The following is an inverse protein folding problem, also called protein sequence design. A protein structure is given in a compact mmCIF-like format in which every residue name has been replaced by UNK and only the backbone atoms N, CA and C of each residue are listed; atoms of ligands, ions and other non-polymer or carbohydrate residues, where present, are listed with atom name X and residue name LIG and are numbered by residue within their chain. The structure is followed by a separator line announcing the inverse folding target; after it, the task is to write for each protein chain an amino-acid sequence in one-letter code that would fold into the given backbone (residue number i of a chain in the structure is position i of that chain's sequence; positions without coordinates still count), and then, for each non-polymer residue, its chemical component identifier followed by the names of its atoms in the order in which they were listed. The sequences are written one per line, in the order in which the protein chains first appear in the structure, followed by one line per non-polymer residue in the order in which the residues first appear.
data_IF_289262163118
#
_entry.id   IF_289262163118
#
_cell.length_a   1.000
_cell.length_b   1.000
_cell.length_c   1.000
_cell.angle_alpha   90.00
_cell.angle_beta   90.00
_cell.angle_gamma   90.00
#
_symmetry.space_group_name_H-M   'P 1'
#
loop_
_entity.id
_entity.type
_entity.pdbx_description
1 polymer ?
#
# COMPACT_ATOMS: atom_id res chain seq x y z
N UNK A 1 -11.93 14.01 -3.76
CA UNK A 1 -11.56 13.82 -4.39
C UNK A 1 -9.75 13.46 -4.12
N UNK A 2 -9.21 12.57 -3.96
CA UNK A 2 -7.82 11.77 -4.03
C UNK A 2 -7.05 11.71 -5.26
N UNK A 3 -5.67 11.87 -5.36
CA UNK A 3 -5.00 11.72 -6.57
C UNK A 3 -3.97 10.60 -5.86
N UNK A 4 -3.35 9.93 -6.49
CA UNK A 4 -2.41 8.51 -6.04
C UNK A 4 -1.63 8.45 -7.19
N UNK A 5 -0.94 9.41 -7.42
CA UNK A 5 0.16 8.92 -8.58
C UNK A 5 1.08 7.58 -8.96
N UNK A 6 1.28 7.06 -9.99
CA UNK A 6 1.61 5.64 -9.89
C UNK A 6 3.39 5.77 -10.05
N UNK A 7 3.77 4.82 -8.88
CA UNK A 7 5.18 4.62 -8.78
C UNK A 7 5.72 3.52 -10.06
N UNK A 8 5.05 2.75 -10.68
CA UNK A 8 5.68 1.79 -11.42
C UNK A 8 5.87 0.57 -10.40
N UNK A 9 5.78 1.12 -9.03
CA UNK A 9 5.50 -0.50 -8.10
C UNK A 9 4.01 -0.50 -8.05
N UNK A 10 3.18 -1.46 -9.13
CA UNK A 10 2.16 -1.61 -9.36
C UNK A 10 1.09 -2.56 -8.35
N UNK A 11 1.62 -3.25 -7.94
CA UNK A 11 0.88 -3.15 -6.08
C UNK A 11 1.07 -2.98 -5.24
N UNK A 12 2.05 -2.34 -4.84
CA UNK A 12 2.08 -1.02 -3.89
C UNK A 12 1.32 -0.13 -4.42
N UNK A 13 0.99 0.64 -6.02
CA UNK A 13 0.26 1.44 -6.15
C UNK A 13 -1.16 1.06 -5.96
N UNK A 14 -1.56 0.26 -6.44
CA UNK A 14 -3.06 -0.65 -5.87
C UNK A 14 -3.35 -0.27 -4.63
N UNK A 15 -2.21 -0.88 -3.80
CA UNK A 15 -2.58 -0.89 -2.47
C UNK A 15 -3.00 0.19 -1.77
N UNK A 16 -1.97 0.95 -2.10
CA UNK A 16 -2.14 2.67 -1.74
C UNK A 16 -3.45 3.41 -2.00
N UNK A 17 -4.02 2.72 -3.26
CA UNK A 17 -5.54 3.50 -3.42
C UNK A 17 -6.45 2.59 -2.89
N UNK A 18 -6.69 1.70 -2.60
CA UNK A 18 -7.25 0.42 -1.76
C UNK A 18 -7.04 1.11 -0.21
N UNK A 19 -6.22 1.16 0.51
CA UNK A 19 -5.71 1.55 1.79
C UNK A 19 -6.12 2.71 1.77
N UNK A 20 -6.19 3.86 0.89
CA UNK A 20 -6.57 4.99 1.00
C UNK A 20 -8.24 4.95 1.86
N UNK A 21 -8.92 4.84 0.30
CA UNK A 21 -10.28 4.18 0.14
C UNK A 21 -10.70 3.63 1.66
N UNK A 22 -9.87 2.63 2.22
CA UNK A 22 -10.52 1.69 3.24
C UNK A 22 -10.37 3.08 4.60
N UNK A 23 -8.87 3.61 4.67
CA UNK A 23 -8.88 4.63 5.94
C UNK A 23 -9.82 6.08 5.66
N UNK A 24 -10.21 6.08 5.07
CA UNK A 24 -11.63 6.85 4.82
C UNK A 24 -12.83 6.29 5.29
N UNK A 25 -13.06 5.06 4.58
CA UNK A 25 -14.53 4.01 4.52
C UNK A 25 -14.97 4.07 5.92
N UNK A 26 -13.56 3.23 5.90
CA UNK A 26 -13.89 2.58 7.26
C UNK A 26 -14.90 0.94 7.34
N UNK A 27 -15.09 0.27 8.31
CA UNK A 27 -16.40 -0.24 8.64
C UNK A 27 -17.49 0.09 8.51
N UNK A 28 -17.67 1.03 9.49
CA UNK A 28 -18.47 1.73 9.74
C UNK A 28 -19.05 3.58 9.25
N UNK A 29 -18.74 3.77 8.58
CA UNK A 29 -18.60 4.94 8.08
C UNK A 29 -19.32 4.81 6.84
N UNK A 30 -20.42 5.59 6.31
CA UNK A 30 -21.43 5.78 5.40
C UNK A 30 -20.44 6.50 4.15
N UNK A 31 -19.59 6.75 3.63
CA UNK A 31 -19.52 7.08 2.95
C UNK A 31 -18.86 6.12 1.74
N UNK A 32 -20.00 7.15 0.15
CA UNK A 32 -19.52 6.19 -0.86
C UNK A 32 -17.49 6.51 -1.54
N UNK A 33 -17.16 5.15 -1.70
CA UNK A 33 -15.72 5.77 -2.42
C UNK A 33 -15.45 5.01 -3.63
N UNK A 34 -15.12 5.10 -4.45
CA UNK A 34 -15.12 5.12 -5.51
C UNK A 34 -13.68 4.99 -6.12
N UNK A 35 -12.95 4.03 -6.80
CA UNK A 35 -11.66 4.26 -6.89
C UNK A 35 -11.62 3.63 -8.47
N UNK A 36 -10.56 4.61 -9.34
CA UNK A 36 -10.43 5.31 -10.43
C UNK A 36 -9.21 4.47 -10.99
N UNK A 37 -9.13 3.88 -12.07
CA UNK A 37 -8.05 3.98 -12.62
C UNK A 37 -7.30 4.69 -13.64
N UNK A 38 -6.52 5.93 -13.78
CA UNK A 38 -6.73 6.40 -15.05
C UNK A 38 -5.31 5.90 -16.05
N UNK A 39 -4.58 4.93 -15.85
CA UNK A 39 -3.53 5.34 -16.60
C UNK A 39 -2.34 5.77 -15.29
N UNK A 40 -1.94 6.84 -15.47
CA UNK A 40 -0.95 7.31 -14.33
C UNK A 40 -1.28 7.49 -13.12
N UNK A 41 -2.13 7.26 -12.29
CA UNK A 41 -2.66 7.43 -11.58
C UNK A 41 -3.71 6.76 -10.83
N UNK A 42 -4.07 6.94 -9.34
CA UNK A 42 -5.02 5.99 -9.17
C UNK A 42 -5.83 7.44 -8.57
N UNK A 43 -7.52 7.43 -8.78
CA UNK A 43 -8.31 8.17 -8.38
C UNK A 43 -9.22 7.63 -7.06
N UNK A 44 -9.37 8.43 -6.03
CA UNK A 44 -10.36 8.15 -5.27
C UNK A 44 -11.02 9.13 -4.83
N UNK A 45 -12.09 8.69 -5.14
CA UNK A 45 -13.46 9.49 -5.35
C UNK A 45 -14.13 9.92 -3.54
N UNK A 46 -14.52 10.39 -3.33
CA UNK A 46 -15.55 10.05 -1.86
C UNK A 46 -16.52 11.45 -1.75
N UNK A 47 -18.11 10.32 -2.03
CA UNK A 47 -18.97 10.80 -2.02
C UNK A 47 -19.49 11.10 -0.44
N UNK A 48 -19.50 12.18 0.37
CA UNK A 48 -20.17 12.42 1.45
C UNK A 48 -19.18 13.01 2.54
N UNK A 49 -19.50 12.85 3.82
CA UNK A 49 -18.33 13.40 5.01
C UNK A 49 -17.23 12.39 5.00
N UNK A 50 -15.64 13.00 4.88
CA UNK A 50 -14.86 12.29 5.26
C UNK A 50 -14.35 12.44 7.02
N UNK A 51 -14.39 11.01 7.55
CA UNK A 51 -14.62 11.33 9.16
C UNK A 51 -13.40 11.93 9.58
N UNK A 52 -13.08 12.45 10.85
CA UNK A 52 -12.15 13.19 11.44
C UNK A 52 -10.82 12.33 11.82
N UNK A 53 -10.96 10.87 12.15
CA UNK A 53 -10.36 10.07 12.47
C UNK A 53 -10.43 8.77 11.48
N UNK A 54 -9.21 7.76 11.49
CA UNK A 54 -9.85 6.74 10.79
C UNK A 54 -10.40 5.79 12.14
N UNK A 55 -11.22 4.46 11.37
CA UNK A 55 -11.97 3.48 12.31
C UNK A 55 -11.34 2.68 12.81
N UNK A 56 -10.97 2.63 14.02
CA UNK A 56 -10.52 1.89 15.07
C UNK A 56 -10.41 0.35 14.54
N UNK A 57 -11.47 -0.05 14.03
CA UNK A 57 -11.57 -1.59 13.47
C UNK A 57 -10.65 -1.72 12.32
N UNK A 58 -10.33 -0.94 11.57
CA UNK A 58 -9.61 -1.64 10.32
C UNK A 58 -8.30 -1.93 10.90
N UNK A 59 -7.16 -1.91 12.28
CA UNK A 59 -6.35 -2.13 12.70
C UNK A 59 -6.49 -3.64 13.81
N UNK A 60 -7.50 -4.05 13.53
CA UNK A 60 -7.82 -5.34 14.18
C UNK A 60 -6.76 -6.18 14.08
N UNK A 61 -6.73 -7.43 14.42
CA UNK A 61 -6.34 -8.52 13.74
C UNK A 61 -7.23 -9.62 13.42
N UNK A 62 -8.01 -9.92 12.89
CA UNK A 62 -9.05 -10.54 12.51
C UNK A 62 -8.54 -11.81 11.42
N UNK A 63 -9.27 -12.92 11.42
CA UNK A 63 -9.47 -13.90 10.93
C UNK A 63 -9.64 -13.89 8.96
N UNK A 64 -10.00 -12.34 8.93
CA UNK A 64 -10.26 -11.58 7.77
C UNK A 64 -9.39 -10.58 7.54
N UNK A 65 -8.49 -10.27 7.77
CA UNK A 65 -8.01 -10.24 7.09
C UNK A 65 -5.81 -10.02 7.52
N UNK A 66 -4.95 -10.07 6.54
CA UNK A 66 -3.72 -10.51 6.38
C UNK A 66 -2.83 -10.13 7.03
N UNK A 67 -3.10 -9.23 7.79
CA UNK A 67 -2.07 -8.42 8.62
C UNK A 67 -0.72 -9.57 8.79
N UNK A 68 -0.73 -10.70 9.04
CA UNK A 68 0.07 -11.74 9.63
C UNK A 68 0.71 -12.07 8.05
N UNK A 69 0.11 -11.96 7.05
CA UNK A 69 0.86 -12.32 5.67
C UNK A 69 1.56 -11.33 4.84
N UNK A 70 1.38 -9.91 5.35
CA UNK A 70 1.96 -8.50 4.79
C UNK A 70 3.17 -8.08 5.80
N UNK A 71 3.27 -8.98 7.26
CA UNK A 71 4.46 -8.52 7.93
C UNK A 71 5.16 -10.34 7.65
N UNK A 72 5.44 -11.27 7.15
CA UNK A 72 5.93 -12.30 7.30
C UNK A 72 6.64 -12.79 7.89
N UNK A 73 7.79 -11.68 7.76
CA UNK A 73 9.50 -11.94 8.52
C UNK A 73 9.38 -11.11 9.80
N UNK A 74 8.25 -10.22 10.21
CA UNK A 74 8.30 -9.85 11.63
C UNK A 74 8.44 -10.83 12.32
N UNK A 75 8.77 -11.23 13.13
CA UNK A 75 9.27 -11.91 14.30
C UNK A 75 9.46 -10.95 15.20
N UNK A 76 8.35 -11.05 16.28
CA UNK A 76 8.33 -10.03 17.32
C UNK A 76 9.15 -10.63 18.53
N UNK A 77 10.34 -10.64 18.27
CA UNK A 77 11.74 -11.21 19.69
C UNK A 77 11.52 -10.01 20.56
N UNK A 78 11.61 -10.09 21.39
CA UNK A 78 11.44 -9.86 23.24
C UNK A 78 12.79 -8.83 23.22
N UNK A 79 13.53 -8.75 22.43
CA UNK A 79 15.32 -8.58 22.53
C UNK A 79 15.29 -6.83 21.91
N UNK A 80 14.71 -7.02 20.98
CA UNK A 80 14.24 -5.71 20.25
C UNK A 80 13.00 -4.86 20.49
N UNK A 81 13.96 -3.49 21.18
CA UNK A 81 12.91 -2.45 21.29
C UNK A 81 11.90 -2.14 19.61
N UNK A 82 11.81 -2.92 18.89
CA UNK A 82 11.17 -2.46 17.75
C UNK A 82 9.72 -2.77 17.97
N UNK A 83 8.81 -1.10 17.77
CA UNK A 83 7.25 -1.48 17.74
C UNK A 83 6.61 -2.20 16.42
N UNK A 84 6.06 -3.42 17.15
CA UNK A 84 5.37 -4.29 16.09
C UNK A 84 4.40 -3.22 14.59
N UNK A 85 4.82 -3.59 13.15
CA UNK A 85 4.47 -3.10 12.31
C UNK A 85 3.27 -2.87 12.36
N UNK A 86 2.01 -3.49 12.68
CA UNK A 86 0.97 -3.03 13.10
C UNK A 86 0.46 -1.82 13.83
N UNK A 87 1.56 -2.04 15.08
CA UNK A 87 0.71 -0.57 16.03
C UNK A 87 1.90 0.49 15.39
N UNK A 88 2.85 0.38 14.76
CA UNK A 88 3.45 1.42 13.81
C UNK A 88 2.35 2.15 12.95
N UNK A 89 1.91 0.91 11.86
CA UNK A 89 0.42 1.60 11.06
C UNK A 89 -0.45 2.27 11.33
N UNK A 90 -1.08 1.53 12.48
CA UNK A 90 -2.08 2.14 13.28
C UNK A 90 -1.81 3.91 13.99
N UNK A 91 -0.95 4.00 14.62
CA UNK A 91 -0.05 5.19 15.24
C UNK A 91 0.13 6.40 14.40
N UNK A 92 0.42 5.62 13.12
CA UNK A 92 0.66 6.69 11.62
C UNK A 92 -0.16 7.15 11.54
N UNK A 93 -1.20 6.56 11.12
CA UNK A 93 -2.86 6.75 10.57
C UNK A 93 -3.89 7.39 11.07
N UNK A 94 -3.91 7.09 12.57
CA UNK A 94 -4.32 7.75 13.85
C UNK A 94 -3.37 9.38 13.99
N UNK A 95 -2.20 9.28 14.53
CA UNK A 95 -1.78 10.61 14.83
C UNK A 95 -1.65 11.49 13.36
N UNK A 96 -1.28 10.61 12.35
CA UNK A 96 -1.17 11.95 11.08
C UNK A 96 -2.38 11.41 10.07
N UNK A 97 -3.65 11.19 10.87
CA UNK A 97 -5.14 11.28 9.60
C UNK A 97 -5.16 12.41 9.22
N UNK A 98 -5.56 13.66 9.31
CA UNK A 98 -5.28 14.75 8.27
C UNK A 98 -4.38 14.95 7.54
N UNK A 99 -2.91 14.09 7.52
CA UNK A 99 -1.47 14.59 6.88
C UNK A 99 -1.53 13.04 5.49
N UNK A 100 -2.28 12.53 5.97
CA UNK A 100 -2.16 11.35 4.99
C UNK A 100 -3.14 12.01 3.69
N UNK A 101 -4.27 12.25 4.51
CA UNK A 101 -5.26 13.30 3.51
C UNK A 101 -4.71 14.23 2.63
N UNK A 102 -4.17 15.49 3.27
CA UNK A 102 -3.64 16.30 2.61
C UNK A 102 -2.81 15.96 2.02
N UNK A 103 -1.59 15.00 1.93
CA UNK A 103 -0.68 14.87 1.06
C UNK A 103 -0.90 13.93 -0.11
N UNK A 104 -2.03 13.11 0.23
CA UNK A 104 -2.64 12.78 -1.21
C UNK A 104 -4.17 12.94 -1.83
N UNK A 105 -4.06 14.48 -1.13
CA UNK A 105 -4.91 15.60 -2.04
C UNK A 105 -4.23 16.39 -3.30
N UNK A 106 -2.97 16.45 -2.79
CA UNK A 106 -2.04 17.28 -3.64
C UNK A 106 -1.89 16.19 -4.96
N UNK A 107 -1.64 16.60 -6.35
CA UNK A 107 -1.69 16.03 -7.62
C UNK A 107 -0.53 15.96 -7.79
N UNK A 108 0.29 16.72 -7.22
CA UNK A 108 2.19 16.16 -7.88
C UNK A 108 2.56 15.51 -6.81
N UNK A 109 1.88 14.81 -5.80
CA UNK A 109 2.91 13.84 -4.35
C UNK A 109 3.20 12.70 -5.48
N UNK A 110 4.11 12.19 -5.42
CA UNK A 110 4.95 11.05 -5.70
C UNK A 110 5.66 10.67 -4.26
N UNK A 111 5.45 9.17 -3.81
CA UNK A 111 6.04 8.54 -2.91
C UNK A 111 7.71 8.59 -3.26
N UNK A 112 8.36 9.33 -1.84
CA UNK A 112 9.66 8.70 -2.15
C UNK A 112 9.87 7.83 -1.81
N UNK A 113 10.90 6.91 -2.79
CA UNK A 113 11.00 5.20 -2.19
C UNK A 113 12.90 5.19 -2.79
N UNK A 114 13.51 4.71 -2.02
CA UNK A 114 15.17 4.59 -2.15
C UNK A 114 15.42 3.54 -1.20
N UNK A 115 17.05 3.53 -1.39
CA UNK A 115 17.57 2.54 -0.55
C UNK A 115 17.26 3.77 0.95
N UNK A 116 17.65 4.84 1.50
CA UNK A 116 17.29 5.59 2.39
C UNK A 116 16.06 6.74 2.35
N UNK A 117 14.85 6.61 2.74
CA UNK A 117 14.18 7.64 3.14
C UNK A 117 14.07 8.40 4.45
N UNK A 118 13.93 9.48 4.61
CA UNK A 118 13.57 10.37 5.62
C UNK A 118 12.11 9.92 6.06
N UNK A 119 12.75 9.19 7.79
CA UNK A 119 11.12 8.93 8.06
C UNK A 119 10.52 7.49 7.13
N UNK A 120 11.29 6.54 7.11
CA UNK A 120 11.09 5.73 5.55
C UNK A 120 10.91 4.73 6.43
N UNK A 121 10.24 3.76 5.58
CA UNK A 121 9.69 2.09 6.39
C UNK A 121 9.66 0.98 5.29
N UNK A 122 10.54 0.07 5.40
CA UNK A 122 10.61 -1.31 4.55
C UNK A 122 9.41 -1.06 3.59
N UNK A 123 9.57 -1.41 2.32
CA UNK A 123 8.73 -1.64 1.48
C UNK A 123 9.20 -3.60 1.46
N UNK A 124 7.88 -3.96 2.14
CA UNK A 124 7.93 -5.59 1.77
C UNK A 124 7.63 -6.51 0.37
N UNK A 125 8.30 -7.59 0.20
CA UNK A 125 7.80 -7.85 -1.05
C UNK A 125 6.37 -8.38 -1.15
N UNK A 126 5.62 -8.47 -0.24
CA UNK A 126 4.57 -8.89 0.02
C UNK A 126 3.77 -7.86 -0.12
N UNK A 127 4.27 -6.55 0.04
CA UNK A 127 3.51 -5.85 -0.87
C UNK A 127 3.47 -5.12 -2.11
N UNK A 128 5.16 -5.09 -2.82
CA UNK A 128 5.20 -5.22 -3.92
C UNK A 128 6.45 -6.26 -4.19
N UNK A 129 6.39 -7.48 -5.21
CA UNK A 129 7.49 -8.23 -5.48
C UNK A 129 8.76 -7.50 -6.21
N UNK A 130 8.46 -6.47 -6.51
CA UNK A 130 9.50 -5.66 -7.19
C UNK A 130 10.58 -5.31 -6.02
N UNK A 131 9.80 -4.97 -4.75
CA UNK A 131 11.01 -4.67 -3.79
C UNK A 131 11.76 -5.66 -3.06
N UNK A 132 11.75 -7.11 -3.52
CA UNK A 132 12.10 -8.05 -3.61
C UNK A 132 13.65 -8.07 -3.92
N UNK A 133 14.98 -8.64 -2.73
CA UNK A 133 16.13 -8.32 -3.32
C UNK A 133 16.36 -8.79 -4.32
N UNK A 134 16.62 -10.39 -4.95
CA UNK A 134 16.66 -10.86 -6.17
C UNK A 134 16.22 -10.26 -7.74
N UNK A 135 15.36 -9.36 -7.19
CA UNK A 135 15.18 -8.88 -9.08
C UNK A 135 15.85 -7.27 -9.10
N UNK A 136 16.24 -6.85 -8.02
CA UNK A 136 17.13 -5.57 -7.48
C UNK A 136 18.40 -5.65 -7.95
N UNK A 137 18.69 -6.53 -7.35
CA UNK A 137 20.34 -6.93 -7.22
C UNK A 137 21.40 -8.02 -8.00
N UNK A 138 21.98 -7.64 -9.13
CA UNK A 138 22.57 -8.74 -9.73
C UNK A 138 23.66 -9.66 -8.28
N UNK A 139 23.15 -10.62 -8.40
CA UNK A 139 24.02 -11.74 -7.21
C UNK A 139 25.35 -12.22 -8.07
N UNK A 140 26.86 -11.70 -8.09
CA UNK A 140 27.35 -12.37 -8.94
C UNK A 140 28.18 -12.62 -7.10
N UNK A 141 28.63 -14.11 -7.16
CA UNK A 141 29.56 -14.23 -6.46
C UNK A 141 29.74 -14.25 -4.90
N UNK A 142 29.15 -13.12 -4.06
CA UNK A 142 29.48 -12.75 -2.71
C UNK A 142 28.46 -12.23 -2.49
N UNK A 143 27.56 -13.49 -1.43
CA UNK A 143 26.44 -13.20 -0.76
C UNK A 143 26.32 -11.87 0.33
N UNK A 144 25.98 -10.77 -0.62
CA UNK A 144 25.77 -9.85 0.12
C UNK A 144 23.82 -9.56 0.48
N UNK A 145 23.71 -9.32 1.86
CA UNK A 145 22.13 -9.30 2.53
C UNK A 145 21.30 -8.77 1.63
N UNK A 146 21.92 -7.37 0.62
CA UNK A 146 20.76 -6.79 -0.10
C UNK A 146 20.12 -5.80 0.49
N UNK A 147 20.08 -4.39 -0.14
CA UNK A 147 19.35 -3.25 0.78
C UNK A 147 18.49 -3.52 1.19
N UNK A 148 17.35 -2.90 2.04
CA UNK A 148 16.01 -2.43 2.11
C UNK A 148 15.41 -2.07 1.25
N UNK A 149 14.52 -2.10 0.05
CA UNK A 149 13.50 -0.62 -0.18
C UNK A 149 13.14 -0.34 1.00
N UNK A 150 12.99 1.60 0.44
CA UNK A 150 12.37 1.99 2.11
C UNK A 150 11.33 3.09 1.26
N UNK A 151 10.15 3.22 1.45
CA UNK A 151 9.11 3.93 1.38
C UNK A 151 8.75 5.33 2.55
N UNK A 152 8.46 6.60 2.12
CA UNK A 152 7.94 7.12 3.00
C UNK A 152 6.59 6.56 4.02
N UNK A 153 6.30 6.71 5.18
CA UNK A 153 5.71 6.40 6.00
C UNK A 153 3.67 6.71 5.95
N UNK A 154 3.81 7.71 5.30
CA UNK A 154 2.60 7.77 4.80
C UNK A 154 2.04 6.43 3.79
N UNK A 155 2.63 7.04 2.40
CA UNK A 155 2.21 6.14 1.32
C UNK A 155 2.69 4.66 1.84
N UNK A 156 3.48 4.11 2.78
CA UNK A 156 3.57 3.01 3.37
C UNK A 156 2.46 2.44 4.27
N UNK A 157 1.87 3.45 4.80
CA UNK A 157 1.09 2.89 6.19
C UNK A 157 -0.10 2.59 5.05
N UNK A 158 -0.72 3.70 4.42
CA UNK A 158 -1.59 2.79 3.36
C UNK A 158 -1.48 2.04 2.81
N UNK A 159 -0.34 1.62 1.74
CA UNK A 159 -0.50 0.38 0.76
C UNK A 159 -0.53 -0.82 1.93
N UNK A 160 0.15 -0.64 3.32
CA UNK A 160 -0.32 -1.79 3.96
C UNK A 160 -1.37 -1.92 4.60
N UNK A 161 -2.64 -0.88 4.83
CA UNK A 161 -4.02 -1.36 4.92
C UNK A 161 -4.35 -1.93 4.36
N UNK A 162 -4.35 -1.09 2.61
CA UNK A 162 -4.56 -2.07 1.56
C UNK A 162 -4.24 -3.44 1.68
N UNK A 163 -2.99 -3.73 1.53
CA UNK A 163 -2.49 -5.26 1.21
C UNK A 163 -3.11 -5.90 2.32
N UNK A 164 -3.32 -5.53 3.88
CA UNK A 164 -4.24 -6.64 4.68
C UNK A 164 -5.66 -6.66 4.70
N UNK A 165 -6.31 -6.00 3.83
CA UNK A 165 -7.67 -5.87 3.74
C UNK A 165 -8.19 -6.52 2.04
N UNK A 166 -7.41 -6.13 1.08
CA UNK A 166 -7.75 -6.11 0.00
C UNK A 166 -6.52 -7.38 -1.01
N UNK A 167 -5.70 -7.61 -0.44
CA UNK A 167 -4.51 -8.81 -0.38
C UNK A 167 -5.25 -10.30 -1.02
N UNK A 168 -5.22 -10.80 -1.24
CA UNK A 168 -6.04 -12.30 -0.90
C UNK A 168 -4.77 -13.14 -1.16
N UNK A 169 -4.49 -13.57 -0.09
CA UNK A 169 -3.13 -14.72 0.22
C UNK A 169 -3.54 -15.84 0.58
N UNK A 170 -3.60 -16.71 -0.63
CA UNK A 170 -3.97 -17.87 -0.38
C UNK A 170 -3.43 -18.97 0.78
N UNK A 171 -3.35 -19.82 1.84
CA UNK A 171 -2.51 -20.58 1.91
C UNK A 171 -2.95 -22.04 1.69
N UNK A 172 -2.00 -22.69 1.03
CA UNK A 172 -2.84 -24.24 0.38
C UNK A 172 -3.32 -24.26 -0.81
N UNK A 173 -3.26 -23.51 -2.20
CA UNK A 173 -3.77 -24.00 -3.27
C UNK A 173 -2.79 -24.90 -3.49
N UNK A 174 -1.61 -25.38 -2.64
CA UNK A 174 -1.32 -27.25 -3.66
C UNK A 174 -0.49 -27.88 -2.22
N UNK A 175 -0.69 -29.17 -2.54
CA UNK A 175 -0.25 -30.09 -1.29
C UNK A 175 1.53 -30.16 -1.54
N UNK A 176 1.82 -29.91 0.17
CA UNK A 176 2.83 -30.32 0.91
C UNK A 176 4.53 -29.47 0.22
N UNK A 177 5.28 -29.12 -0.79
CA UNK A 177 6.32 -28.86 -1.09
C UNK A 177 6.52 -27.84 -1.85
N UNK A 178 5.69 -27.07 -2.28
CA UNK A 178 5.86 -26.10 -2.63
C UNK A 178 4.51 -24.52 -2.14
N UNK A 179 5.28 -23.86 -1.50
CA UNK A 179 4.58 -22.24 -1.21
C UNK A 179 5.07 -21.27 -1.88
N UNK A 180 4.23 -20.89 -2.94
CA UNK A 180 4.18 -19.88 -3.14
C UNK A 180 3.08 -18.95 -3.17
N UNK A 181 3.24 -17.79 -2.47
CA UNK A 181 2.37 -16.45 -2.13
C UNK A 181 2.08 -15.93 -3.19
N UNK A 182 0.35 -16.16 -4.03
CA UNK A 182 -0.64 -15.50 -4.28
C UNK A 182 -1.19 -14.27 -3.87
N UNK A 183 -1.05 -13.25 -4.03
CA UNK A 183 -1.81 -12.03 -4.13
C UNK A 183 -3.21 -11.43 -5.41
N UNK A 184 -4.28 -11.70 -4.67
CA UNK A 184 -4.80 -11.06 -5.35
C UNK A 184 -5.68 -9.72 -4.86
N UNK A 185 -6.04 -8.52 -5.89
CA UNK A 185 -6.48 -7.54 -5.38
C UNK A 185 -7.81 -7.36 -6.75
N UNK A 186 -9.12 -6.74 -5.82
CA UNK A 186 -10.10 -6.45 -7.05
C UNK A 186 -9.74 -5.26 -7.78
N UNK A 187 -10.13 -5.43 -8.92
CA UNK A 187 -9.80 -4.62 -10.07
C UNK A 187 -10.99 -3.17 -9.80
N UNK A 188 -10.17 -1.80 -9.79
CA UNK A 188 -10.76 -0.64 -9.67
C UNK A 188 -11.83 -1.00 -10.15
N UNK A 189 -12.93 0.23 -9.49
CA UNK A 189 -14.55 0.85 -10.03
C UNK A 189 -14.86 0.14 -11.86
N UNK A 190 -13.36 1.50 -12.09
CA UNK A 190 -13.50 1.38 -13.41
C UNK A 190 -11.59 1.79 -14.41
N UNK A 191 -11.53 1.12 -14.86
CA UNK A 191 -10.21 0.72 -15.64
C UNK A 191 -10.13 1.40 -16.37
N UNK A 192 -9.91 3.21 -16.98
CA UNK A 192 -9.74 3.33 -18.03
C UNK A 192 -8.31 4.13 -18.46
N UNK A 193 -8.22 3.02 -19.80
CA UNK A 193 -6.75 2.96 -20.48
C UNK A 193 -7.06 4.17 -21.06
N UNK A 194 -6.01 5.04 -20.64
CA UNK A 194 -5.99 6.51 -21.61
C UNK A 194 -4.95 6.37 -22.18
N UNK A 195 -4.82 6.55 -23.87
CA UNK A 195 -3.58 6.08 -24.66
C UNK A 195 -2.72 7.29 -24.64
N UNK A 196 -1.88 7.36 -24.95
CA UNK A 196 -0.40 8.43 -24.72
C UNK A 196 -0.84 9.82 -25.48
N UNK A 197 -1.82 9.32 -26.55
CA UNK A 197 -2.65 10.58 -27.24
C UNK A 197 -3.75 11.50 -26.67
N UNK A 198 -4.26 10.82 -26.11
CA UNK A 198 -5.20 11.74 -24.87
C UNK A 198 -4.66 12.34 -23.86
N UNK A 199 -3.67 11.93 -23.48
CA UNK A 199 -2.56 12.59 -22.40
C UNK A 199 -2.21 14.10 -22.92
N UNK A 200 -1.58 13.89 -24.02
CA UNK A 200 -1.03 14.94 -24.89
C UNK A 200 -2.32 16.05 -24.93
N UNK A 201 -3.24 15.58 -25.72
CA UNK A 201 -4.29 16.73 -25.65
C UNK A 201 -5.02 17.24 -24.39
N UNK A 202 -4.32 16.70 -23.31
CA UNK A 202 -5.06 16.66 -21.79
C UNK A 202 -4.08 17.74 -21.19
N UNK A 203 -2.56 17.68 -21.49
CA UNK A 203 -1.69 18.56 -21.24
C UNK A 203 -1.62 20.01 -21.69
N UNK A 204 -2.36 19.79 -22.86
CA UNK A 204 -2.20 21.27 -23.80
C UNK A 204 -3.99 22.33 -23.41
N UNK A 205 -4.39 22.12 -22.68
CA UNK A 205 -6.12 22.63 -22.16
C UNK A 205 -5.62 22.80 -20.91
#
# INVERSE_FOLDING_TARGET
MFTLNKTGFEMFDCFRAYGLAFLIGGLENNAIINIYDKGPAYIVDVEGNIPKSPDPKIFEITEGNAWSMVFQTFKERKDLKVKPPIEDVKDIAIQHYNKILDIHSRHDFIPEIGNSVKDGRTLYQSIDVSAAKGYREEKRSVYHEGSQLQVDKFSWCIASIGAAWFGVWPRNLMRRDISFSVCSIPNPRKVLLITHREIHERIEK
#
